data_IF_159780396594
#
_entry.id   IF_159780396594
#
_cell.length_a   1.000
_cell.length_b   1.000
_cell.length_c   1.000
_cell.angle_alpha   90.00
_cell.angle_beta   90.00
_cell.angle_gamma   90.00
#
_symmetry.space_group_name_H-M   'P 1'
#
loop_
_entity.id
_entity.type
_entity.pdbx_description
1 polymer ?
#
# COMPACT_ATOMS: atom_id res chain seq x y z
N UNK A 1 -3.48 9.01 -17.11
CA UNK A 1 -3.94 9.94 -17.69
C UNK A 1 -3.99 11.42 -17.16
N UNK A 2 -4.91 11.15 -16.29
CA UNK A 2 -4.90 12.61 -15.28
C UNK A 2 -3.42 13.20 -14.46
N UNK A 3 -2.63 12.07 -14.26
CA UNK A 3 -1.41 12.74 -13.16
C UNK A 3 -0.48 12.86 -14.60
N UNK A 4 -0.31 12.49 -15.46
CA UNK A 4 0.44 12.62 -16.87
C UNK A 4 -0.38 14.26 -17.30
N UNK A 5 -1.29 14.09 -17.41
CA UNK A 5 -1.79 15.84 -17.87
C UNK A 5 -1.31 16.97 -16.84
N UNK A 6 -1.32 16.32 -15.57
CA UNK A 6 -0.89 17.70 -14.72
C UNK A 6 0.46 17.78 -14.61
N UNK A 7 1.35 16.96 -14.48
CA UNK A 7 2.50 17.03 -14.97
C UNK A 7 3.13 18.26 -16.21
N UNK A 8 1.93 18.01 -16.82
CA UNK A 8 2.39 19.33 -18.35
C UNK A 8 1.52 20.48 -17.99
N UNK A 9 1.12 21.22 -16.97
CA UNK A 9 0.33 21.85 -17.04
C UNK A 9 1.20 23.00 -16.49
N UNK A 10 0.62 24.22 -16.72
CA UNK A 10 1.61 25.54 -15.55
C UNK A 10 2.04 25.49 -14.47
N UNK A 11 0.16 24.77 -13.99
CA UNK A 11 -0.04 24.61 -11.97
C UNK A 11 -0.01 23.40 -12.02
N UNK A 12 0.76 22.41 -11.69
CA UNK A 12 0.72 21.09 -11.47
C UNK A 12 -0.08 20.65 -10.12
N UNK A 13 0.21 21.61 -9.10
CA UNK A 13 -1.10 21.41 -7.64
C UNK A 13 -1.91 21.95 -7.86
N UNK A 14 -2.38 22.82 -8.35
CA UNK A 14 -3.64 23.15 -8.87
C UNK A 14 -4.71 22.17 -9.44
N UNK A 15 -4.04 21.48 -10.67
CA UNK A 15 -4.79 20.21 -10.48
C UNK A 15 -4.75 18.99 -9.76
N UNK A 16 -3.90 18.97 -9.12
CA UNK A 16 -3.59 17.82 -8.46
C UNK A 16 -5.20 18.26 -7.61
N UNK A 17 -5.13 19.15 -6.69
CA UNK A 17 -6.00 19.66 -6.15
C UNK A 17 -7.44 19.14 -6.60
N UNK A 18 -7.80 19.65 -8.03
CA UNK A 18 -8.77 19.05 -8.50
C UNK A 18 -9.38 17.45 -8.43
N UNK A 19 -8.40 17.22 -8.79
CA UNK A 19 -7.99 15.24 -8.49
C UNK A 19 -8.34 14.62 -8.01
N UNK A 20 -8.14 15.49 -6.32
CA UNK A 20 -8.75 14.63 -5.04
C UNK A 20 -9.52 14.91 -4.83
N UNK A 21 -10.36 14.35 -4.20
CA UNK A 21 -11.36 14.20 -3.62
C UNK A 21 -11.67 14.17 -2.05
N UNK A 22 -12.48 15.30 -1.34
CA UNK A 22 -13.21 15.32 -0.04
C UNK A 22 -13.73 14.12 -0.15
N UNK A 23 -13.52 13.08 1.34
CA UNK A 23 -14.65 12.32 1.64
C UNK A 23 -15.13 12.48 2.67
N UNK A 24 -16.43 11.57 3.19
CA UNK A 24 -17.16 12.17 3.95
C UNK A 24 -16.78 11.53 5.36
N UNK A 25 -15.32 11.34 5.34
CA UNK A 25 -14.41 11.07 6.39
C UNK A 25 -13.69 12.03 6.86
N UNK A 26 -13.14 12.66 8.46
CA UNK A 26 -12.33 13.87 8.42
C UNK A 26 -10.99 13.26 8.44
N UNK A 27 -10.28 14.07 8.02
CA UNK A 27 -8.57 13.93 7.22
C UNK A 27 -8.55 12.48 6.30
N UNK A 28 -9.32 12.57 5.93
CA UNK A 28 -9.12 11.40 4.49
C UNK A 28 -9.41 12.00 3.38
N UNK A 29 -8.86 12.24 2.35
CA UNK A 29 -8.82 12.37 1.57
C UNK A 29 -8.55 11.10 -0.05
N UNK A 30 -9.37 11.59 -0.72
CA UNK A 30 -9.09 10.06 -2.30
C UNK A 30 -8.57 10.59 -3.53
N UNK A 31 -7.46 10.54 -4.02
CA UNK A 31 -7.08 10.31 -5.60
C UNK A 31 -7.60 9.39 -5.83
N UNK A 32 -8.75 9.20 -6.61
CA UNK A 32 -9.74 7.84 -7.29
C UNK A 32 -8.92 7.25 -8.26
N UNK A 33 -8.52 5.73 -8.87
CA UNK A 33 -8.53 5.46 -10.35
C UNK A 33 -9.65 4.65 -10.72
N UNK A 34 -9.66 4.27 -11.61
CA UNK A 34 -11.14 3.70 -12.45
C UNK A 34 -10.65 2.80 -13.61
N UNK A 35 -10.90 2.17 -14.17
CA UNK A 35 -10.94 0.95 -15.10
C UNK A 35 -9.81 1.94 -16.27
N UNK A 36 -9.74 3.22 -16.42
CA UNK A 36 -8.98 3.31 -17.65
C UNK A 36 -7.57 3.50 -17.45
N UNK A 37 -7.11 3.14 -15.72
CA UNK A 37 -6.02 2.98 -15.50
C UNK A 37 -5.10 1.97 -16.56
N UNK A 38 -6.16 0.78 -16.95
CA UNK A 38 -5.54 -0.21 -17.70
C UNK A 38 -4.92 0.21 -18.90
N UNK A 39 -5.48 1.20 -19.44
CA UNK A 39 -5.28 2.04 -21.03
C UNK A 39 -4.28 2.69 -20.43
N UNK A 40 -4.12 3.46 -19.52
CA UNK A 40 -2.80 4.63 -18.91
C UNK A 40 -1.97 4.25 -18.85
N UNK A 41 -1.92 3.10 -18.10
CA UNK A 41 -0.57 1.81 -18.26
C UNK A 41 0.03 1.59 -19.36
N UNK A 42 -0.98 1.09 -20.62
CA UNK A 42 0.06 0.85 -21.84
C UNK A 42 0.22 2.03 -22.29
N UNK A 43 -0.58 3.06 -22.31
CA UNK A 43 0.03 4.83 -22.65
C UNK A 43 1.37 5.23 -21.80
N UNK A 44 1.23 4.66 -20.76
CA UNK A 44 2.87 5.09 -19.93
C UNK A 44 4.33 3.91 -20.73
N UNK A 45 3.73 2.85 -20.96
CA UNK A 45 4.98 2.21 -21.07
C UNK A 45 5.03 2.09 -22.69
N UNK A 46 4.39 2.22 -23.40
CA UNK A 46 4.90 3.29 -24.98
C UNK A 46 5.43 4.48 -24.96
N UNK A 47 5.48 5.60 -23.95
CA UNK A 47 5.76 6.44 -23.79
C UNK A 47 7.53 6.45 -23.84
N UNK A 48 8.08 6.69 -25.09
CA UNK A 48 9.80 6.34 -23.96
C UNK A 48 10.44 7.85 -24.18
N UNK A 49 9.38 9.56 -24.09
CA UNK A 49 9.78 10.61 -24.06
C UNK A 49 10.15 11.26 -22.91
N UNK A 50 10.05 10.78 -21.74
CA UNK A 50 10.20 10.36 -20.33
C UNK A 50 10.43 9.17 -18.94
N UNK A 51 11.08 9.23 -18.39
CA UNK A 51 11.03 7.83 -17.48
C UNK A 51 9.37 7.95 -16.69
N UNK A 52 9.58 6.52 -16.77
CA UNK A 52 7.70 6.02 -17.12
C UNK A 52 7.37 5.82 -15.47
N UNK A 53 8.49 5.29 -14.77
CA UNK A 53 8.56 4.71 -13.16
C UNK A 53 8.31 5.74 -12.10
N UNK A 54 8.58 7.12 -12.56
CA UNK A 54 8.37 7.88 -11.60
C UNK A 54 7.26 9.44 -11.58
N UNK A 55 6.36 8.64 -12.80
CA UNK A 55 5.19 9.53 -12.45
C UNK A 55 3.85 9.97 -11.33
N UNK A 56 4.19 9.20 -10.22
CA UNK A 56 3.25 9.29 -9.31
C UNK A 56 4.28 10.38 -8.63
N UNK A 57 5.75 9.61 -8.08
CA UNK A 57 6.50 10.36 -6.94
C UNK A 57 6.38 12.07 -7.32
N UNK A 58 6.66 12.25 -8.80
CA UNK A 58 6.60 13.46 -9.08
C UNK A 58 5.28 14.46 -9.27
N UNK A 59 3.79 13.62 -9.43
CA UNK A 59 2.52 13.92 -9.18
C UNK A 59 2.58 14.24 -7.44
N UNK A 60 2.89 12.99 -6.32
CA UNK A 60 2.57 13.67 -5.36
C UNK A 60 3.23 14.72 -4.43
N UNK A 61 4.97 14.60 -5.27
CA UNK A 61 5.46 16.12 -5.05
C UNK A 61 4.96 17.75 -4.65
N UNK A 62 3.68 17.92 -5.61
CA UNK A 62 2.96 18.90 -5.59
C UNK A 62 1.91 19.18 -4.73
N UNK A 63 2.42 17.70 -3.45
CA UNK A 63 0.56 18.09 -2.49
C UNK A 63 1.64 17.24 -0.91
N UNK A 64 2.63 16.82 -1.14
CA UNK A 64 3.67 16.10 0.08
C UNK A 64 2.93 16.89 1.30
N UNK A 65 2.95 17.89 1.43
CA UNK A 65 3.11 19.03 2.10
C UNK A 65 1.72 19.16 2.67
N UNK A 66 0.99 18.45 2.57
CA UNK A 66 -0.81 18.35 2.89
C UNK A 66 -0.74 17.76 3.53
N UNK A 67 -0.71 16.52 3.46
CA UNK A 67 -0.88 15.58 4.18
C UNK A 67 0.31 14.61 5.33
N UNK A 68 -0.25 14.11 6.35
CA UNK A 68 1.05 13.24 7.01
C UNK A 68 1.34 11.73 6.42
N UNK A 69 0.33 11.46 5.47
CA UNK A 69 0.50 9.98 4.96
C UNK A 69 -0.17 9.97 3.54
N UNK A 70 -0.20 9.24 2.63
CA UNK A 70 0.11 8.70 1.51
C UNK A 70 -0.09 7.10 1.19
N UNK A 71 -1.07 6.80 1.46
CA UNK A 71 -1.53 5.49 0.84
C UNK A 71 -2.27 5.13 -0.43
N UNK A 72 -0.62 4.37 -0.95
CA UNK A 72 -0.83 3.80 -2.67
C UNK A 72 -1.82 2.57 -2.41
N UNK A 73 -2.82 2.61 -2.76
CA UNK A 73 -3.17 0.70 -3.16
C UNK A 73 -3.33 0.61 -4.15
N UNK A 74 -2.30 -0.77 -4.17
CA UNK A 74 -1.81 -1.47 -5.44
C UNK A 74 -2.81 -2.85 -5.77
N UNK A 75 -2.65 -3.24 -7.11
CA UNK A 75 -3.35 -4.51 -7.46
C UNK A 75 -2.10 -5.25 -7.39
N UNK A 76 -2.40 -6.79 -6.90
CA UNK A 76 -1.32 -7.72 -6.50
C UNK A 76 -0.74 -8.58 -7.46
N UNK A 77 -0.18 -7.24 -8.68
CA UNK A 77 0.39 -7.64 -9.29
C UNK A 77 1.94 -6.52 -9.73
N UNK A 78 3.09 -7.42 -10.41
CA UNK A 78 3.67 -6.33 -10.87
C UNK A 78 4.11 -6.13 -12.42
N UNK A 79 3.31 -4.42 -12.20
CA UNK A 79 3.31 -3.64 -13.26
C UNK A 79 3.54 -2.54 -13.52
N UNK A 80 3.69 -1.46 -14.36
CA UNK A 80 4.41 -0.06 -14.30
C UNK A 80 3.33 0.36 -13.71
N UNK A 81 2.28 0.39 -12.67
CA UNK A 81 1.45 1.35 -11.64
C UNK A 81 2.32 0.61 -10.66
N UNK A 82 2.51 -0.26 -9.83
CA UNK A 82 3.09 -1.06 -8.99
C UNK A 82 4.79 -0.74 -8.66
N UNK A 83 5.34 -0.39 -10.04
CA UNK A 83 6.41 -0.51 -10.20
C UNK A 83 6.72 1.34 -9.46
N UNK A 84 5.54 2.30 -10.44
CA UNK A 84 5.55 3.83 -9.84
C UNK A 84 4.91 3.82 -8.18
N UNK A 85 4.76 2.92 -7.73
CA UNK A 85 4.13 2.79 -6.04
C UNK A 85 5.01 2.87 -5.69
N UNK A 86 6.02 1.97 -5.99
CA UNK A 86 7.16 1.23 -5.15
C UNK A 86 8.77 2.71 -5.42
N UNK A 87 8.53 3.54 -6.48
CA UNK A 87 9.03 4.34 -6.63
C UNK A 87 8.77 6.12 -5.73
N UNK A 88 7.35 5.86 -5.56
CA UNK A 88 6.80 6.69 -4.95
C UNK A 88 6.75 6.64 -3.25
N UNK A 89 6.85 5.70 -2.86
CA UNK A 89 6.65 5.45 -1.35
C UNK A 89 8.04 5.52 -0.34
N UNK A 90 7.79 5.93 0.72
CA UNK A 90 9.40 5.49 1.58
C UNK A 90 9.01 4.21 2.38
N UNK A 91 7.81 3.51 2.45
CA UNK A 91 7.68 2.42 2.87
C UNK A 91 6.70 1.15 2.29
N UNK A 92 6.73 -0.26 2.48
CA UNK A 92 5.76 -0.81 1.85
C UNK A 92 5.18 -2.07 2.71
N UNK A 93 3.99 -1.65 2.81
CA UNK A 93 2.89 -2.83 3.67
C UNK A 93 2.70 -4.15 2.97
N UNK A 94 2.74 -4.74 3.08
CA UNK A 94 2.23 -6.39 2.57
C UNK A 94 1.79 -7.28 3.18
N UNK A 95 0.18 -7.03 2.61
CA UNK A 95 -0.82 -8.24 3.13
C UNK A 95 -0.47 -9.28 3.08
N UNK A 96 -0.89 -10.38 3.77
CA UNK A 96 -0.07 -12.06 3.04
C UNK A 96 -1.12 -12.64 3.78
N UNK A 97 -1.90 -13.37 3.14
CA UNK A 97 -2.87 -14.15 2.93
C UNK A 97 -1.97 -15.78 3.47
N UNK A 98 -2.13 -16.50 4.27
CA UNK A 98 -1.72 -18.07 3.92
C UNK A 98 -2.49 -18.65 3.45
N UNK A 99 -2.09 -19.05 1.59
CA UNK A 99 -2.20 -19.93 1.50
C UNK A 99 -1.14 -20.71 0.51
N UNK A 100 -1.89 -21.23 -0.72
CA UNK A 100 -1.39 -22.41 -1.53
C UNK A 100 0.01 -21.72 -2.36
N UNK A 101 -0.13 -20.61 -2.57
CA UNK A 101 0.31 -19.52 -3.63
C UNK A 101 1.69 -18.22 -2.64
N UNK A 102 1.47 -18.22 -1.51
CA UNK A 102 2.21 -17.71 -0.59
C UNK A 102 4.00 -17.73 -1.05
N UNK A 103 4.08 -19.34 -0.95
CA UNK A 103 5.80 -20.10 -0.67
C UNK A 103 6.19 -19.27 -2.10
N UNK A 104 5.73 -18.52 -3.22
CA UNK A 104 6.18 -18.37 -4.54
C UNK A 104 6.01 -17.09 -4.91
N UNK A 105 4.63 -16.36 -4.27
CA UNK A 105 4.27 -15.24 -5.13
C UNK A 105 5.01 -13.88 -3.88
N UNK A 106 5.62 -14.31 -2.57
CA UNK A 106 6.34 -13.03 -1.65
C UNK A 106 7.49 -13.30 -1.58
N UNK A 107 8.64 -14.34 -2.10
CA UNK A 107 9.63 -14.14 -2.44
C UNK A 107 10.45 -12.98 -3.56
N UNK A 108 9.42 -13.57 -4.62
CA UNK A 108 9.39 -12.57 -5.97
C UNK A 108 9.03 -11.26 -5.55
N UNK A 109 8.22 -10.73 -4.85
CA UNK A 109 7.16 -9.24 -4.72
C UNK A 109 8.75 -8.80 -3.27
N UNK A 110 9.25 -8.98 -2.94
CA UNK A 110 10.15 -9.39 -1.63
C UNK A 110 11.58 -8.22 -2.73
N UNK A 111 12.16 -9.45 -3.49
CA UNK A 111 13.34 -9.10 -4.44
C UNK A 111 12.86 -7.66 -5.69
N UNK A 112 11.37 -8.12 -5.87
CA UNK A 112 11.10 -6.55 -6.90
C UNK A 112 11.11 -5.27 -5.76
N UNK A 113 10.86 -5.29 -4.59
CA UNK A 113 11.07 -4.55 -3.31
C UNK A 113 12.50 -3.59 -3.13
N UNK A 114 13.24 -4.99 -3.51
CA UNK A 114 14.92 -4.59 -3.06
C UNK A 114 15.42 -4.08 -4.38
N UNK A 115 14.88 -4.54 -5.71
CA UNK A 115 15.35 -3.90 -6.65
C UNK A 115 15.06 -2.62 -6.96
N UNK A 116 14.24 -2.21 -6.51
CA UNK A 116 13.75 -0.90 -6.91
C UNK A 116 14.08 0.19 -5.78
N UNK A 117 14.10 -0.54 -4.74
CA UNK A 117 14.95 0.38 -3.37
C UNK A 117 16.75 1.22 -3.97
N UNK A 118 17.62 0.01 -4.63
CA UNK A 118 18.72 -0.08 -5.10
C UNK A 118 18.77 0.88 -6.43
N UNK A 119 17.46 0.24 -7.41
CA UNK A 119 17.90 1.03 -8.14
C UNK A 119 16.91 2.19 -8.84
N UNK A 120 15.70 2.67 -8.29
CA UNK A 120 15.23 3.32 -8.43
C UNK A 120 14.48 4.23 -7.61
N UNK A 121 14.82 3.96 -5.93
CA UNK A 121 14.32 5.04 -4.74
C UNK A 121 15.13 4.25 -3.78
N UNK A 122 16.07 5.48 -3.41
CA UNK A 122 16.77 5.57 -2.57
C UNK A 122 15.96 5.52 -0.90
N UNK A 123 14.60 6.39 -1.20
CA UNK A 123 13.89 6.81 0.35
C UNK A 123 12.94 5.30 0.44
N UNK A 124 13.21 4.61 0.13
CA UNK A 124 12.53 3.40 0.57
C UNK A 124 13.08 2.58 1.34
N UNK A 125 13.21 3.05 2.59
CA UNK A 125 13.42 2.42 3.62
C UNK A 125 13.45 0.98 4.21
N UNK A 126 11.97 0.68 4.01
CA UNK A 126 11.36 -0.62 4.89
C UNK A 126 10.20 -0.86 3.81
N UNK A 127 10.38 -2.63 4.44
CA UNK A 127 8.91 -3.13 4.01
C UNK A 127 8.63 -3.90 5.54
N UNK A 128 7.66 -3.99 5.59
CA UNK A 128 6.87 -5.10 6.32
C UNK A 128 5.35 -6.42 6.16
N UNK A 129 5.60 -7.57 5.95
CA UNK A 129 4.53 -7.99 6.10
C UNK A 129 3.69 -8.05 7.38
N UNK A 130 2.27 -8.37 7.06
CA UNK A 130 1.88 -8.98 8.19
C UNK A 130 0.18 -9.97 7.55
N UNK A 131 -0.05 -10.41 8.35
CA UNK A 131 -0.69 -11.62 8.28
C UNK A 131 -1.84 -10.85 8.13
N UNK A 132 -2.82 -11.68 7.59
CA UNK A 132 -4.51 -10.87 7.06
C UNK A 132 -5.31 -12.22 7.00
N UNK A 133 -6.56 -12.59 7.18
CA UNK A 133 -7.87 -13.16 7.09
C UNK A 133 -7.54 -14.47 8.24
N UNK A 134 -6.32 -14.14 9.08
CA UNK A 134 -6.11 -15.55 9.51
C UNK A 134 -6.96 -15.94 10.89
N UNK A 135 -7.49 -17.63 10.51
CA UNK A 135 -7.92 -18.53 11.41
C UNK A 135 -6.82 -19.15 12.37
N UNK A 136 -6.48 -19.23 13.70
CA UNK A 136 -5.83 -19.65 14.64
C UNK A 136 -6.38 -21.06 14.30
N UNK A 137 -7.69 -21.37 14.35
CA UNK A 137 -8.02 -22.90 13.98
C UNK A 137 -7.37 -23.65 12.42
N UNK A 138 -6.75 -23.04 12.06
CA UNK A 138 -6.93 -23.68 10.93
C UNK A 138 -5.36 -23.92 10.74
N UNK A 139 -5.27 -25.31 10.79
CA UNK A 139 -3.75 -26.21 11.13
C UNK A 139 -2.87 -25.70 9.45
N UNK A 140 -3.12 -25.47 8.33
CA UNK A 140 -2.40 -25.41 7.48
C UNK A 140 -2.06 -23.68 7.67
N UNK A 141 -3.30 -22.94 8.11
CA UNK A 141 -2.19 -20.94 8.52
C UNK A 141 -1.12 -21.51 9.40
N UNK A 142 -1.33 -21.92 10.64
CA UNK A 142 -0.58 -22.05 11.54
C UNK A 142 0.89 -23.01 10.82
N UNK A 143 0.62 -23.44 10.44
CA UNK A 143 2.03 -24.02 9.81
C UNK A 143 2.93 -23.72 8.90
N UNK A 144 1.43 -22.74 7.50
CA UNK A 144 2.54 -21.36 6.51
C UNK A 144 2.88 -20.33 7.84
N UNK A 145 2.10 -19.86 8.58
CA UNK A 145 2.78 -18.64 9.31
C UNK A 145 4.29 -19.29 10.02
N UNK A 146 4.45 -20.97 10.45
CA UNK A 146 5.97 -21.15 10.67
C UNK A 146 7.05 -20.98 9.49
N UNK A 147 6.29 -21.46 8.71
CA UNK A 147 7.77 -21.44 6.95
C UNK A 147 7.66 -19.77 6.81
N UNK A 148 6.75 -18.64 6.71
CA UNK A 148 7.01 -17.37 6.80
C UNK A 148 7.71 -16.97 7.81
N UNK A 149 7.68 -17.10 8.95
CA UNK A 149 8.49 -16.91 10.43
C UNK A 149 9.96 -16.86 10.06
N UNK A 150 10.19 -18.29 9.84
CA UNK A 150 11.58 -19.35 9.84
C UNK A 150 12.14 -18.42 8.51
N UNK A 151 11.83 -18.02 7.71
CA UNK A 151 12.21 -17.19 6.16
C UNK A 151 12.75 -15.90 6.49
N UNK A 152 12.60 -15.60 8.19
CA UNK A 152 13.00 -14.14 8.30
C UNK A 152 12.69 -12.82 8.02
N UNK A 153 11.83 -12.70 7.31
CA UNK A 153 11.29 -11.83 7.08
C UNK A 153 10.74 -10.71 7.94
N UNK A 154 11.37 -9.38 7.79
CA UNK A 154 10.65 -8.10 8.50
C UNK A 154 9.22 -8.48 8.82
N UNK A 155 8.42 -8.66 9.83
CA UNK A 155 7.03 -8.92 9.91
C UNK A 155 6.49 -8.03 11.55
N UNK A 156 5.42 -7.44 10.80
CA UNK A 156 4.52 -7.36 12.14
C UNK A 156 4.17 -8.00 12.69
N UNK A 157 3.94 -7.93 14.19
CA UNK A 157 3.81 -9.48 15.03
C UNK A 157 1.50 -9.19 15.23
N UNK A 158 1.16 -7.72 14.73
CA UNK A 158 -0.22 -7.79 14.79
C UNK A 158 -0.74 -8.84 13.56
N UNK A 159 -1.29 -9.59 13.94
CA UNK A 159 -2.11 -10.44 12.68
C UNK A 159 -3.75 -10.43 12.41
N UNK A 160 -3.97 -9.61 11.10
CA UNK A 160 -5.35 -9.35 11.23
C UNK A 160 -6.33 -11.14 11.36
N UNK A 161 -7.27 -10.58 11.87
CA UNK A 161 -8.38 -12.19 11.90
C UNK A 161 -9.03 -12.32 11.12
N UNK A 162 -9.80 -13.52 10.73
CA UNK A 162 -10.91 -13.60 9.48
C UNK A 162 -12.55 -12.90 10.21
N UNK A 163 -12.66 -12.43 9.29
CA UNK A 163 -13.92 -11.89 9.80
C UNK A 163 -14.88 -11.37 8.72
N UNK A 164 -16.13 -11.59 9.07
CA UNK A 164 -17.19 -11.54 7.84
C UNK A 164 -17.81 -9.62 7.72
N UNK A 165 -17.47 -9.24 9.08
CA UNK A 165 -17.49 -7.77 9.54
C UNK A 165 -16.46 -6.51 7.76
N UNK A 166 -15.42 -7.50 8.24
CA UNK A 166 -14.51 -6.79 6.97
C UNK A 166 -15.18 -7.05 5.66
N UNK A 167 -15.97 -8.13 5.34
CA UNK A 167 -16.38 -8.14 3.83
C UNK A 167 -17.89 -7.14 4.15
N UNK A 168 -18.53 -6.91 5.36
CA UNK A 168 -19.58 -6.34 5.17
C UNK A 168 -19.52 -4.89 5.21
N UNK A 169 -18.30 -4.51 6.12
CA UNK A 169 -18.17 -2.64 6.07
C UNK A 169 -17.66 -2.31 4.68
N UNK A 170 -16.80 -3.34 3.84
CA UNK A 170 -16.52 -3.07 2.48
C UNK A 170 -17.47 -3.01 1.60
N UNK A 171 -18.74 -3.78 1.47
CA UNK A 171 -20.13 -3.68 0.83
C UNK A 171 -20.45 -2.28 1.40
N UNK A 172 -20.71 -2.08 2.38
CA UNK A 172 -21.78 -0.47 2.80
C UNK A 172 -20.88 0.10 2.54
N UNK A 173 -19.59 0.50 2.53
CA UNK A 173 -18.29 1.55 2.37
C UNK A 173 -18.07 2.09 3.09
N UNK A 174 -17.94 1.35 4.39
CA UNK A 174 -18.06 2.22 5.88
C UNK A 174 -16.84 1.34 6.65
N UNK A 175 -15.71 2.20 6.14
CA UNK A 175 -14.55 1.88 7.38
C UNK A 175 -14.83 1.27 8.58
N UNK A 176 -14.34 0.01 8.73
CA UNK A 176 -14.65 -0.97 9.53
C UNK A 176 -14.35 -0.49 11.00
N UNK A 177 -13.35 0.48 11.40
CA UNK A 177 -13.65 1.28 12.88
C UNK A 177 -15.27 2.01 13.23
N UNK A 178 -16.03 2.49 11.97
CA UNK A 178 -17.03 3.48 12.44
C UNK A 178 -18.23 2.22 11.81
N UNK A 179 -17.91 1.22 10.62
CA UNK A 179 -19.00 0.04 10.66
C UNK A 179 -19.39 -0.98 11.80
N UNK A 180 -17.99 -1.45 12.67
CA UNK A 180 -17.96 -2.15 13.94
C UNK A 180 -17.07 -1.98 14.99
N UNK A 181 -17.09 -0.95 15.83
CA UNK A 181 -15.82 -0.21 16.13
C UNK A 181 -15.70 -1.29 17.45
N UNK A 182 -16.76 -1.96 18.29
CA UNK A 182 -16.53 -3.25 19.01
C UNK A 182 -16.02 -4.77 18.88
N UNK A 183 -15.94 -4.44 17.35
CA UNK A 183 -15.50 -5.95 16.89
C UNK A 183 -13.77 -5.80 17.08
N UNK A 184 -13.53 -7.42 16.99
CA UNK A 184 -12.34 -8.10 17.20
C UNK A 184 -11.25 -7.67 16.12
N UNK A 185 -12.20 -7.40 14.66
CA UNK A 185 -10.84 -7.24 13.16
C UNK A 185 -11.33 -5.89 13.50
N UNK A 186 -11.52 -4.82 14.20
CA UNK A 186 -11.71 -3.35 14.22
C UNK A 186 -10.70 -3.17 15.09
N UNK A 187 -10.42 -3.80 16.14
CA UNK A 187 -9.47 -3.80 17.02
C UNK A 187 -7.73 -3.92 16.69
N UNK A 188 -7.48 -5.49 15.39
CA UNK A 188 -6.61 -5.93 14.81
C UNK A 188 -6.06 -4.95 13.87
N UNK A 189 -6.82 -4.05 13.31
CA UNK A 189 -6.51 -2.93 12.76
C UNK A 189 -5.96 -1.82 13.26
N UNK A 190 -6.47 -1.14 14.67
CA UNK A 190 -6.19 -0.49 15.21
C UNK A 190 -4.45 -0.84 16.10
N UNK A 191 -3.90 -1.92 16.60
CA UNK A 191 -3.56 -2.65 17.03
C UNK A 191 -2.26 -2.60 16.15
N UNK A 192 -2.64 -2.83 14.28
CA UNK A 192 -1.79 -2.87 13.73
C UNK A 192 -0.95 -1.62 13.18
N UNK A 193 -1.98 -0.96 12.92
CA UNK A 193 -1.40 0.66 12.79
C UNK A 193 -0.62 1.31 14.26
N UNK A 194 -0.77 1.04 15.53
CA UNK A 194 -0.44 1.47 16.37
C UNK A 194 0.88 0.89 16.55
N UNK A 195 1.23 -0.35 15.95
CA UNK A 195 2.66 -1.45 15.60
C UNK A 195 3.29 -0.30 14.94
N UNK A 196 2.64 -0.60 13.24
CA UNK A 196 3.39 0.35 12.84
C UNK A 196 3.97 1.55 12.85
N UNK A 197 3.25 2.54 13.70
CA UNK A 197 3.79 3.72 13.96
C UNK A 197 4.55 4.15 14.88
N UNK A 198 5.20 2.42 15.55
CA UNK A 198 5.83 2.44 16.53
C UNK A 198 6.95 2.39 16.07
N UNK A 199 7.44 0.94 15.02
CA UNK A 199 8.11 0.89 14.23
C UNK A 199 8.88 2.12 13.41
N UNK A 200 8.04 2.74 12.52
CA UNK A 200 8.18 4.24 12.35
C UNK A 200 9.31 4.99 12.90
N UNK A 201 8.52 5.03 14.09
CA UNK A 201 9.84 6.14 15.26
C UNK A 201 10.92 5.45 15.87
N UNK A 202 11.11 4.21 15.71
CA UNK A 202 12.49 3.65 15.79
C UNK A 202 13.42 3.86 14.68
N UNK A 203 12.70 3.94 13.74
CA UNK A 203 13.46 3.92 12.26
C UNK A 203 14.29 5.29 12.41
N UNK A 204 13.77 6.07 12.66
CA UNK A 204 13.75 7.59 12.44
C UNK A 204 14.78 8.11 14.31
N UNK A 205 15.07 7.56 14.88
CA UNK A 205 15.99 7.97 15.90
C UNK A 205 17.50 7.45 16.22
N UNK A 206 17.48 6.77 15.13
CA UNK A 206 19.19 6.44 14.78
C UNK A 206 19.92 7.67 13.77
N UNK A 207 19.27 8.75 13.94
CA UNK A 207 20.14 9.72 13.27
C UNK A 207 21.27 11.16 14.07
#
# INVERSE_FOLDING_TARGET
>A
DAIDRTMTKRNPEEWMHKLIKKTDFENLDVLPANMRLLTANQTVMLDQTRPQQYRIKNALECVKDLYNFCIIDNAPDINISTINALTACNDVLIPVEIDDNTGEGLPELVNQIRHTREDLNEDLENYWIFITKYDRRNEAQRQGLELIQAAEYPMLKTRIRYSRKVSECTYARIPIPKYSPRSLAAKDYEDLVTEYIAELNISGGEE
#
